data_IF_099131733755
#
_entry.id   IF_099131733755
#
_cell.length_a   1.000
_cell.length_b   1.000
_cell.length_c   1.000
_cell.angle_alpha   90.00
_cell.angle_beta   90.00
_cell.angle_gamma   90.00
#
_symmetry.space_group_name_H-M   'P 1'
#
loop_
_entity.id
_entity.type
_entity.pdbx_description
1 polymer ?
#
# COMPACT_ATOMS: atom_id res chain seq x y z
N UNK A 1 25.27 -25.17 9.93
CA UNK A 1 23.79 -24.71 10.63
C UNK A 1 23.93 -23.06 11.15
N UNK A 2 22.16 -22.96 11.25
CA UNK A 2 22.57 -21.37 11.29
C UNK A 2 22.21 -21.44 13.15
N UNK A 3 22.85 -20.84 13.65
CA UNK A 3 22.83 -20.46 15.40
C UNK A 3 22.05 -19.54 15.38
N UNK A 4 21.14 -19.47 16.20
CA UNK A 4 20.20 -18.48 17.27
C UNK A 4 20.99 -18.46 18.43
N UNK A 5 20.95 -16.96 18.49
CA UNK A 5 21.65 -16.21 19.73
C UNK A 5 20.52 -15.65 20.21
N UNK A 6 20.07 -15.82 21.10
CA UNK A 6 19.32 -15.25 22.16
C UNK A 6 20.57 -14.55 23.05
N UNK A 7 19.95 -13.10 23.27
CA UNK A 7 20.70 -12.37 24.05
C UNK A 7 20.05 -11.37 24.95
N UNK A 8 20.19 -10.77 26.47
CA UNK A 8 19.17 -10.15 27.15
C UNK A 8 18.82 -8.83 26.48
N UNK A 9 19.72 -8.44 25.99
CA UNK A 9 19.91 -7.29 24.97
C UNK A 9 19.26 -6.78 23.93
N UNK A 10 19.18 -7.67 23.40
CA UNK A 10 18.86 -8.15 21.78
C UNK A 10 18.08 -8.87 21.06
N UNK A 11 17.28 -9.67 22.32
CA UNK A 11 16.26 -10.41 21.99
C UNK A 11 16.41 -11.38 21.11
N UNK A 12 15.88 -11.94 20.13
CA UNK A 12 16.62 -13.41 19.39
C UNK A 12 16.50 -12.11 17.77
N UNK A 13 17.63 -13.17 17.45
CA UNK A 13 17.96 -12.72 15.93
C UNK A 13 18.46 -13.94 15.57
N UNK A 14 17.88 -13.87 14.05
CA UNK A 14 19.17 -15.08 13.44
C UNK A 14 20.68 -14.65 12.53
N UNK A 15 21.19 -15.22 12.90
CA UNK A 15 22.66 -15.48 11.98
C UNK A 15 22.83 -16.10 11.05
N UNK A 16 22.13 -15.32 9.88
CA UNK A 16 23.06 -16.19 8.85
C UNK A 16 21.77 -16.04 7.92
N UNK A 17 20.72 -15.34 7.88
CA UNK A 17 19.50 -14.96 7.36
C UNK A 17 19.38 -13.40 7.07
N UNK A 18 18.32 -13.50 5.82
CA UNK A 18 18.23 -12.45 5.62
C UNK A 18 17.09 -10.85 6.30
N UNK A 19 16.28 -11.91 7.48
CA UNK A 19 15.39 -11.68 7.76
C UNK A 19 16.05 -11.30 9.18
N UNK A 20 16.26 -9.97 9.68
CA UNK A 20 16.37 -9.84 10.97
C UNK A 20 15.03 -8.91 11.93
N UNK A 21 14.78 -10.28 12.78
CA UNK A 21 13.82 -9.68 13.58
C UNK A 21 13.69 -8.35 14.58
N UNK A 22 13.41 -7.47 14.70
CA UNK A 22 14.17 -6.39 15.03
C UNK A 22 13.75 -6.36 16.36
N UNK A 23 14.56 -5.79 17.35
CA UNK A 23 14.92 -5.58 18.68
C UNK A 23 13.43 -5.83 19.86
N UNK A 24 13.26 -7.05 20.40
CA UNK A 24 11.90 -6.48 21.46
C UNK A 24 10.28 -6.75 20.85
N UNK A 25 9.31 -7.17 21.82
CA UNK A 25 8.32 -7.39 21.86
C UNK A 25 7.90 -7.56 20.20
N UNK A 26 7.31 -8.65 19.74
CA UNK A 26 6.42 -9.01 18.84
C UNK A 26 5.16 -8.18 18.93
N UNK A 27 4.93 -7.25 20.03
CA UNK A 27 3.71 -6.31 20.30
C UNK A 27 4.03 -4.91 19.44
N UNK A 28 3.28 -4.63 18.75
CA UNK A 28 3.16 -3.25 18.12
C UNK A 28 4.23 -2.98 17.37
N UNK A 29 4.25 -4.01 16.14
CA UNK A 29 5.04 -3.22 15.19
C UNK A 29 4.10 -1.95 14.67
N UNK A 30 5.07 -0.66 14.21
CA UNK A 30 4.33 0.07 13.45
C UNK A 30 4.86 0.06 12.18
N UNK A 31 3.60 0.42 10.89
CA UNK A 31 3.91 0.83 10.06
C UNK A 31 4.74 1.68 9.94
N UNK A 32 5.67 1.62 8.65
CA UNK A 32 6.51 2.26 8.64
C UNK A 32 5.45 4.14 7.87
N UNK A 33 5.29 4.99 8.32
CA UNK A 33 4.72 6.52 7.01
C UNK A 33 5.50 7.02 6.67
N UNK A 34 5.86 6.85 5.02
CA UNK A 34 6.63 7.62 3.73
C UNK A 34 5.91 8.91 3.39
N UNK A 35 6.39 9.87 3.64
CA UNK A 35 6.07 10.99 2.81
C UNK A 35 6.05 11.04 1.58
N UNK A 36 5.43 11.10 0.59
CA UNK A 36 5.68 11.31 -1.14
C UNK A 36 4.79 12.40 -1.32
N UNK A 37 5.89 13.39 -1.94
CA UNK A 37 5.43 14.93 -2.48
C UNK A 37 5.57 14.58 -4.46
N UNK A 38 5.38 13.22 -5.06
CA UNK A 38 5.68 13.45 -6.39
C UNK A 38 5.02 11.76 -6.55
N UNK A 39 5.00 11.79 -8.27
CA UNK A 39 4.67 10.46 -8.45
C UNK A 39 5.62 9.30 -7.81
N UNK A 40 5.28 8.10 -7.78
CA UNK A 40 6.12 6.81 -6.79
C UNK A 40 5.57 5.76 -7.77
N UNK A 41 6.63 5.13 -7.95
CA UNK A 41 6.37 3.64 -8.47
C UNK A 41 6.75 2.51 -7.10
N UNK A 42 6.10 1.86 -6.68
CA UNK A 42 6.35 0.90 -5.73
C UNK A 42 7.59 -0.35 -5.73
N UNK A 43 8.08 0.01 -4.86
CA UNK A 43 9.13 -0.97 -4.59
C UNK A 43 8.76 -2.18 -3.28
N UNK A 44 9.78 -3.27 -3.54
CA UNK A 44 9.31 -4.43 -2.51
C UNK A 44 9.34 -3.68 -1.10
N UNK A 45 10.19 -2.70 -0.80
CA UNK A 45 10.77 -2.34 0.44
C UNK A 45 9.73 -1.64 1.03
N UNK A 46 8.54 -0.95 0.49
CA UNK A 46 7.32 -0.39 0.81
C UNK A 46 6.01 -1.50 1.13
N UNK A 47 6.68 -2.84 1.40
CA UNK A 47 5.72 -3.39 1.72
C UNK A 47 5.09 -3.51 3.15
N UNK A 48 3.91 -3.44 3.84
CA UNK A 48 3.27 -3.29 5.23
C UNK A 48 3.75 -1.83 5.59
N UNK A 49 4.31 -0.45 4.76
CA UNK A 49 4.24 0.71 4.83
C UNK A 49 2.94 1.66 4.84
N UNK A 50 2.77 2.70 5.13
CA UNK A 50 1.89 3.95 4.55
C UNK A 50 2.45 4.71 4.36
N UNK A 51 1.92 5.11 2.75
CA UNK A 51 2.31 6.31 1.82
C UNK A 51 1.64 7.37 2.17
N UNK A 52 2.37 8.48 2.54
CA UNK A 52 1.74 10.02 2.85
C UNK A 52 1.85 11.04 1.63
N UNK A 53 0.65 10.84 0.49
CA UNK A 53 1.03 11.76 -0.13
C UNK A 53 0.71 13.06 -0.03
N UNK A 54 1.08 14.43 -0.18
CA UNK A 54 0.97 15.73 0.10
C UNK A 54 1.06 16.13 -1.20
N UNK A 55 1.12 17.62 -1.16
CA UNK A 55 1.51 18.82 -2.23
C UNK A 55 0.66 18.80 -3.62
N UNK A 56 0.53 17.97 -4.65
CA UNK A 56 -0.27 18.16 -5.95
C UNK A 56 -0.98 16.55 -6.68
N UNK A 57 -1.84 16.59 -7.73
CA UNK A 57 -2.19 15.27 -7.82
C UNK A 57 -0.95 14.12 -8.09
N UNK A 58 -1.16 13.30 -7.74
CA UNK A 58 -0.16 11.96 -7.52
C UNK A 58 -0.34 10.83 -8.41
N UNK A 59 0.62 10.14 -8.66
CA UNK A 59 0.57 8.66 -9.30
C UNK A 59 1.00 7.74 -9.03
N UNK A 60 0.54 6.67 -8.36
CA UNK A 60 0.92 5.71 -7.64
C UNK A 60 1.55 4.34 -8.85
N UNK A 61 1.97 4.42 -8.76
CA UNK A 61 2.24 2.54 -9.74
C UNK A 61 2.96 1.61 -8.77
N UNK A 62 2.03 0.43 -9.28
CA UNK A 62 2.18 -0.89 -8.80
C UNK A 62 2.83 -1.46 -9.90
N UNK A 63 3.96 -2.18 -9.36
CA UNK A 63 4.65 -3.29 -9.63
C UNK A 63 4.02 -4.46 -10.51
N UNK A 64 4.72 -5.39 -11.53
CA UNK A 64 4.03 -6.41 -12.20
C UNK A 64 3.65 -7.82 -10.72
N UNK A 65 2.33 -8.28 -11.38
CA UNK A 65 2.17 -8.83 -10.47
C UNK A 65 3.02 -10.57 -9.97
N UNK A 66 3.84 -10.94 -10.79
CA UNK A 66 4.91 -12.05 -10.75
C UNK A 66 5.40 -12.41 -9.37
N UNK A 67 5.76 -10.84 -9.16
CA UNK A 67 7.12 -10.51 -7.82
C UNK A 67 5.75 -9.93 -6.64
N UNK A 68 4.96 -9.41 -6.59
CA UNK A 68 3.99 -9.19 -5.73
C UNK A 68 3.05 -10.11 -4.73
N UNK A 69 3.37 -10.99 -5.15
CA UNK A 69 2.24 -11.30 -4.44
C UNK A 69 2.37 -11.27 -2.68
N UNK A 70 1.10 -11.02 -1.68
CA UNK A 70 0.91 -11.20 -0.68
C UNK A 70 1.43 -9.09 -0.28
N UNK A 71 2.27 -8.57 -1.62
CA UNK A 71 2.46 -7.21 -1.04
C UNK A 71 0.95 -6.58 -0.46
N UNK A 72 1.22 -5.49 0.09
CA UNK A 72 -0.01 -4.68 0.97
C UNK A 72 0.77 -3.43 1.01
N UNK A 73 0.16 -2.43 1.28
CA UNK A 73 0.68 -0.97 1.60
C UNK A 73 -1.01 0.13 1.52
N UNK A 74 -0.91 0.83 2.34
CA UNK A 74 -1.77 1.94 2.47
C UNK A 74 -1.49 3.38 1.59
N UNK A 75 -1.98 3.55 0.92
CA UNK A 75 -1.62 5.05 0.30
C UNK A 75 -3.06 6.25 1.18
N UNK A 76 -2.30 7.31 1.31
CA UNK A 76 -3.02 8.13 2.25
C UNK A 76 -2.79 9.36 1.86
N UNK A 77 -4.72 9.94 1.49
CA UNK A 77 -3.79 11.57 1.02
C UNK A 77 -4.03 12.16 1.92
N UNK A 78 -3.05 13.40 2.55
CA UNK A 78 -2.13 14.25 3.34
C UNK A 78 -2.67 15.70 3.24
N UNK A 79 -3.15 15.56 1.76
CA UNK A 79 -3.46 16.90 1.37
C UNK A 79 -4.35 16.99 0.38
N UNK A 80 -5.89 17.75 0.27
CA UNK A 80 -6.54 17.61 -0.64
C UNK A 80 -5.99 17.85 -2.21
N UNK A 81 -6.40 16.48 -2.95
CA UNK A 81 -5.81 16.19 -4.12
C UNK A 81 -6.75 14.69 -4.68
N UNK A 82 -5.82 14.85 -6.28
CA UNK A 82 -6.63 14.31 -7.19
C UNK A 82 -5.37 12.93 -6.73
N UNK A 83 -5.67 11.78 -6.19
CA UNK A 83 -5.11 10.57 -6.35
C UNK A 83 -5.29 9.32 -7.63
N UNK A 84 -4.19 8.71 -8.53
CA UNK A 84 -4.37 7.57 -9.10
C UNK A 84 -3.66 6.99 -8.72
N UNK A 85 -4.24 5.63 -8.93
CA UNK A 85 -3.59 4.02 -8.54
C UNK A 85 -3.73 3.69 -10.21
N UNK A 86 -2.26 2.96 -10.45
CA UNK A 86 -2.33 2.76 -11.97
C UNK A 86 -1.23 1.46 -11.87
N UNK A 87 -1.45 0.38 -12.58
CA UNK A 87 -1.47 -1.15 -12.27
C UNK A 87 -1.30 -1.65 -13.53
N UNK A 88 -0.67 -3.08 -14.09
CA UNK A 88 -0.89 -4.08 -14.65
C UNK A 88 -2.35 -3.78 -15.41
N UNK A 89 -2.27 -3.58 -16.95
CA UNK A 89 -3.51 -3.77 -17.80
C UNK A 89 -4.56 -4.82 -17.37
N UNK A 90 -6.13 -4.12 -17.23
CA UNK A 90 -6.49 -5.44 -16.49
C UNK A 90 -6.52 -6.11 -15.47
N UNK A 91 -5.70 -5.82 -14.42
CA UNK A 91 -5.29 -6.51 -13.19
C UNK A 91 -5.86 -5.57 -11.92
N UNK A 92 -6.60 -5.03 -12.04
CA UNK A 92 -6.93 -4.35 -10.78
C UNK A 92 -8.42 -4.60 -10.74
N UNK A 93 -8.64 -4.64 -9.20
CA UNK A 93 -9.97 -4.81 -8.78
C UNK A 93 -10.31 -3.76 -7.35
N UNK A 94 -11.37 -3.08 -7.45
CA UNK A 94 -11.61 -2.72 -6.43
C UNK A 94 -13.49 -2.75 -6.19
N UNK A 95 -12.90 -1.69 -4.44
CA UNK A 95 -14.38 -2.07 -3.98
C UNK A 95 -13.91 -0.60 -3.27
N UNK A 96 -14.93 0.48 -3.84
CA UNK A 96 -14.89 1.69 -3.14
C UNK A 96 -16.11 1.98 -2.88
N UNK A 97 -15.75 2.56 -1.13
CA UNK A 97 -16.77 2.88 0.12
C UNK A 97 -16.38 4.29 -0.08
N UNK A 98 -17.54 5.08 -0.64
CA UNK A 98 -17.87 6.69 -0.14
C UNK A 98 -19.06 7.06 0.67
N UNK A 99 -19.23 8.02 1.05
CA UNK A 99 -20.54 8.36 1.75
C UNK A 99 -21.69 8.09 1.20
N UNK A 100 -22.23 8.19 -0.12
CA UNK A 100 -23.52 7.60 -0.52
C UNK A 100 -23.04 6.11 -1.13
N UNK A 101 -22.36 5.63 -1.48
CA UNK A 101 -22.52 4.46 -2.42
C UNK A 101 -20.91 3.55 -1.76
N UNK A 102 -21.47 2.10 -2.12
CA UNK A 102 -20.21 0.99 -2.49
C UNK A 102 -20.22 0.58 -3.98
N UNK A 103 -19.25 0.71 -4.80
CA UNK A 103 -19.30 0.07 -5.99
C UNK A 103 -18.09 -0.59 -5.92
N UNK A 104 -18.02 -1.78 -6.63
CA UNK A 104 -17.36 -2.68 -6.89
C UNK A 104 -16.74 -3.04 -8.37
N UNK A 105 -15.93 -3.02 -8.81
CA UNK A 105 -15.32 -3.10 -10.43
C UNK A 105 -13.64 -3.96 -10.06
N UNK A 106 -14.17 -4.70 -11.43
CA UNK A 106 -12.78 -5.84 -11.85
C UNK A 106 -12.74 -5.41 -13.05
N UNK A 107 -10.85 -6.04 -13.35
CA UNK A 107 -10.24 -5.98 -14.57
C UNK A 107 -10.13 -4.68 -15.47
N UNK A 108 -9.88 -3.72 -14.44
CA UNK A 108 -9.28 -2.54 -14.44
C UNK A 108 -7.68 -2.00 -14.88
N UNK A 109 -7.37 -0.52 -15.31
CA UNK A 109 -6.48 -0.65 -15.30
C UNK A 109 -5.42 0.57 -14.33
N UNK A 110 -6.87 1.82 -13.60
CA UNK A 110 -6.38 2.77 -13.03
C UNK A 110 -7.67 3.30 -12.38
N UNK A 111 -7.35 3.34 -11.25
CA UNK A 111 -8.38 3.58 -10.01
C UNK A 111 -7.92 5.35 -9.94
N UNK A 112 -8.89 6.55 -10.15
CA UNK A 112 -8.92 7.78 -10.25
C UNK A 112 -9.66 8.21 -8.76
N UNK A 113 -9.14 9.16 -7.88
CA UNK A 113 -9.73 9.75 -6.66
C UNK A 113 -9.80 11.46 -7.53
N UNK A 114 -11.15 11.62 -8.23
CA UNK A 114 -11.09 13.18 -8.17
C UNK A 114 -11.25 14.04 -7.12
N UNK A 115 -10.31 15.38 -6.87
CA UNK A 115 -10.97 16.15 -5.69
C UNK A 115 -10.83 15.20 -3.87
N UNK A 116 -9.79 14.33 -3.48
CA UNK A 116 -9.39 13.68 -2.72
C UNK A 116 -9.68 14.48 -1.77
N UNK A 117 -10.35 13.84 -0.33
CA UNK A 117 -10.21 14.71 0.98
C UNK A 117 -9.28 13.99 1.93
N UNK A 118 -8.31 15.38 2.84
CA UNK A 118 -7.27 14.87 3.93
C UNK A 118 -8.51 13.59 4.80
N UNK A 119 -7.64 12.53 4.22
CA UNK A 119 -7.89 11.38 5.26
C UNK A 119 -8.77 10.82 4.54
N UNK A 120 -8.66 10.45 3.25
CA UNK A 120 -8.93 9.41 2.15
C UNK A 120 -7.57 8.43 1.91
N UNK A 121 -8.23 7.43 1.76
CA UNK A 121 -7.15 6.15 1.54
C UNK A 121 -7.55 5.21 0.74
N UNK A 122 -6.20 4.69 0.51
CA UNK A 122 -6.81 3.40 -0.84
C UNK A 122 -5.74 2.31 0.30
N UNK A 123 -6.20 1.33 0.50
CA UNK A 123 -5.70 -0.15 0.87
C UNK A 123 -5.40 -1.20 0.03
N UNK A 124 -4.01 -1.21 -0.34
CA UNK A 124 -4.16 -1.59 -1.53
C UNK A 124 -3.40 -3.51 -1.18
N UNK A 125 -3.56 -4.57 -1.86
CA UNK A 125 -3.27 -5.82 -1.28
C UNK A 125 -2.88 -7.11 -3.13
N UNK A 126 -1.86 -7.09 -3.12
CA UNK A 126 -1.34 -7.97 -4.11
C UNK A 126 -1.95 -9.63 -3.92
N UNK A 127 -3.02 -9.96 -4.66
CA UNK A 127 -3.49 -11.30 -4.17
C UNK A 127 -2.79 -12.63 -5.26
N UNK A 128 -1.90 -12.01 -6.29
CA UNK A 128 -1.25 -13.09 -7.21
C UNK A 128 -1.73 -12.75 -8.86
N UNK A 129 -3.02 -12.78 -8.69
CA UNK A 129 -3.51 -12.71 -10.29
C UNK A 129 -4.20 -11.29 -10.53
N UNK A 130 -4.60 -10.49 -9.06
CA UNK A 130 -4.99 -9.06 -9.11
C UNK A 130 -4.24 -8.29 -8.13
N UNK A 131 -4.35 -7.34 -8.37
CA UNK A 131 -4.40 -6.06 -7.54
C UNK A 131 -5.23 -5.85 -7.01
N UNK A 132 -5.97 -5.79 -5.57
CA UNK A 132 -7.53 -5.61 -4.91
C UNK A 132 -7.21 -4.50 -4.33
N UNK A 133 -7.87 -3.58 -4.30
CA UNK A 133 -7.69 -1.83 -4.06
C UNK A 133 -9.24 -2.00 -2.93
N UNK A 134 -8.79 -1.52 -1.97
CA UNK A 134 -10.49 -0.72 -0.83
C UNK A 134 -10.15 0.76 -1.10
N UNK A 135 -11.09 1.09 -1.47
CA UNK A 135 -10.82 2.52 -1.51
C UNK A 135 -11.48 2.94 -0.51
N UNK A 136 -11.75 3.58 0.50
CA UNK A 136 -12.32 4.63 1.49
C UNK A 136 -12.29 6.27 1.20
N UNK A 137 -12.90 6.82 0.76
CA UNK A 137 -13.10 7.88 0.12
C UNK A 137 -14.72 8.95 0.33
N UNK A 138 -14.42 10.09 0.44
CA UNK A 138 -15.42 10.87 0.71
C UNK A 138 -15.88 11.05 -0.75
N UNK A 139 -15.25 11.40 -2.21
CA UNK A 139 -15.56 11.30 -3.29
C UNK A 139 -16.06 9.97 -4.08
N UNK A 140 -16.25 10.36 -5.14
CA UNK A 140 -16.42 8.56 -5.78
C UNK A 140 -14.89 8.17 -6.29
N UNK A 141 -14.68 6.97 -6.29
CA UNK A 141 -13.43 7.03 -7.50
C UNK A 141 -14.14 6.26 -8.72
N UNK A 142 -13.03 6.65 -9.88
CA UNK A 142 -13.88 6.25 -10.82
C UNK A 142 -12.81 4.99 -11.48
N UNK A 143 -12.90 4.05 -12.30
CA UNK A 143 -11.91 3.13 -12.34
C UNK A 143 -12.31 3.31 -14.17
N UNK A 144 -10.99 2.85 -14.63
CA UNK A 144 -10.84 3.01 -15.86
C UNK A 144 -9.41 2.03 -17.13
#
# INVERSE_FOLDING_TARGET
MPSIKVTPAKGLFQRGGTDTIPNGTLSGHKRAVIAKTADYTLTQADCGSVLSFSGGAHTLTLPALATSKGFHVTMFVASANNMIVTGPANKLTMVSVNSSATERVHAFTTATLSAGAIGDRFDIYCQGDFWVITAFADAAVVAS
#
